data_IF_438748379569
#
_entry.id   IF_438748379569
#
_cell.length_a   1.000
_cell.length_b   1.000
_cell.length_c   1.000
_cell.angle_alpha   90.00
_cell.angle_beta   90.00
_cell.angle_gamma   90.00
#
_symmetry.space_group_name_H-M   'P 1'
#
loop_
_entity.id
_entity.type
_entity.pdbx_description
1 polymer ?
#
# COMPACT_ATOMS: atom_id res chain seq x y z
N UNK A 1 20.15 -48.39 -14.32
CA UNK A 1 19.17 -47.78 -14.27
C UNK A 1 19.25 -46.36 -13.14
N UNK A 2 18.60 -45.30 -13.40
CA UNK A 2 18.86 -44.32 -12.31
C UNK A 2 18.42 -44.48 -11.24
N UNK A 3 18.94 -43.98 -10.32
CA UNK A 3 18.87 -44.30 -8.41
C UNK A 3 17.10 -43.17 -8.64
N UNK A 4 16.55 -43.62 -7.60
CA UNK A 4 15.11 -43.10 -7.58
C UNK A 4 15.60 -41.62 -7.05
N UNK A 5 16.01 -41.32 -6.22
CA UNK A 5 16.75 -40.23 -5.67
C UNK A 5 17.31 -39.11 -7.17
N UNK A 6 17.88 -39.81 -7.95
CA UNK A 6 18.34 -39.34 -9.44
C UNK A 6 17.27 -38.36 -10.26
N UNK A 7 16.55 -39.42 -10.17
CA UNK A 7 15.13 -39.18 -10.57
C UNK A 7 14.43 -38.05 -10.11
N UNK A 8 13.91 -38.01 -8.95
CA UNK A 8 13.21 -37.51 -8.10
C UNK A 8 14.21 -35.39 -8.47
N UNK A 9 15.52 -35.85 -8.01
CA UNK A 9 16.63 -34.44 -8.40
C UNK A 9 16.22 -33.94 -10.14
N UNK A 10 16.21 -34.80 -11.31
CA UNK A 10 15.75 -34.39 -12.32
C UNK A 10 14.66 -33.72 -12.59
N UNK A 11 13.56 -34.21 -11.92
CA UNK A 11 12.27 -33.72 -12.17
C UNK A 11 12.05 -32.43 -11.44
N UNK A 12 12.64 -32.05 -10.35
CA UNK A 12 12.76 -30.98 -9.51
C UNK A 12 13.25 -29.80 -10.54
N UNK A 13 14.38 -30.05 -11.18
CA UNK A 13 15.43 -29.31 -11.85
C UNK A 13 14.70 -28.77 -12.64
N UNK A 14 14.00 -29.69 -13.78
CA UNK A 14 13.27 -29.40 -14.73
C UNK A 14 12.00 -28.46 -14.88
N UNK A 15 11.29 -28.71 -13.58
CA UNK A 15 10.68 -27.87 -13.20
C UNK A 15 10.90 -26.16 -12.78
N UNK A 16 12.45 -26.16 -11.86
CA UNK A 16 13.25 -24.82 -12.23
C UNK A 16 13.84 -24.25 -13.15
N UNK A 17 14.19 -24.87 -14.10
CA UNK A 17 14.58 -24.63 -16.01
C UNK A 17 13.40 -23.95 -16.44
N UNK A 18 12.11 -24.76 -16.49
CA UNK A 18 10.89 -23.99 -16.88
C UNK A 18 10.54 -23.02 -16.23
N UNK A 19 10.40 -23.01 -14.56
CA UNK A 19 10.11 -21.46 -14.31
C UNK A 19 11.12 -20.65 -14.31
N UNK A 20 12.44 -20.85 -14.25
CA UNK A 20 13.20 -20.21 -14.31
C UNK A 20 13.47 -19.10 -15.85
N UNK A 21 13.98 -20.40 -17.10
CA UNK A 21 14.30 -20.12 -18.33
C UNK A 21 13.40 -19.62 -19.34
N UNK A 22 12.18 -20.21 -19.21
CA UNK A 22 11.35 -19.78 -19.90
C UNK A 22 9.75 -19.09 -19.81
N UNK A 23 9.39 -18.94 -21.30
CA UNK A 23 8.42 -18.36 -21.19
C UNK A 23 7.32 -17.94 -22.36
N UNK A 24 6.19 -17.18 -22.95
CA UNK A 24 5.64 -17.38 -24.38
C UNK A 24 6.63 -16.82 -25.70
N UNK A 25 7.45 -15.98 -25.14
CA UNK A 25 8.83 -15.17 -25.96
C UNK A 25 9.97 -16.30 -25.66
N UNK A 26 10.57 -17.02 -25.09
CA UNK A 26 11.34 -17.76 -24.72
C UNK A 26 11.08 -19.08 -24.75
N UNK A 27 10.54 -20.36 -25.64
CA UNK A 27 10.29 -21.56 -25.36
C UNK A 27 11.57 -21.92 -25.78
N UNK A 28 11.91 -23.47 -24.88
CA UNK A 28 13.20 -24.28 -24.97
C UNK A 28 12.67 -25.83 -25.77
N UNK A 29 13.32 -26.12 -26.75
CA UNK A 29 13.65 -27.03 -26.91
C UNK A 29 13.86 -28.37 -26.34
N UNK A 30 13.64 -29.31 -26.82
CA UNK A 30 14.44 -31.06 -25.69
C UNK A 30 15.31 -30.44 -25.58
N UNK A 31 16.57 -30.07 -26.23
CA UNK A 31 17.73 -30.33 -26.60
C UNK A 31 18.37 -29.20 -25.50
N UNK A 32 17.65 -28.09 -25.77
CA UNK A 32 17.85 -27.04 -24.92
C UNK A 32 17.99 -27.47 -23.13
N UNK A 33 16.62 -28.02 -22.86
CA UNK A 33 16.45 -28.55 -21.56
C UNK A 33 17.31 -29.70 -21.23
N UNK A 34 17.55 -30.63 -21.72
CA UNK A 34 18.70 -31.73 -21.70
C UNK A 34 20.11 -30.70 -21.43
N UNK A 35 20.23 -29.91 -22.28
CA UNK A 35 21.86 -29.32 -21.96
C UNK A 35 21.80 -28.58 -20.80
N UNK A 36 20.24 -27.67 -20.45
CA UNK A 36 19.99 -26.63 -18.83
C UNK A 36 20.27 -27.91 -17.61
N UNK A 37 19.71 -29.25 -18.25
CA UNK A 37 20.11 -30.12 -17.04
C UNK A 37 21.32 -30.13 -16.78
N UNK A 38 21.96 -30.47 -17.91
CA UNK A 38 23.22 -31.10 -17.67
C UNK A 38 24.69 -29.53 -17.06
N UNK A 39 23.87 -28.61 -16.79
CA UNK A 39 24.50 -27.05 -16.18
C UNK A 39 24.26 -27.93 -14.55
N UNK A 40 23.86 -28.57 -14.39
CA UNK A 40 23.69 -29.18 -13.04
C UNK A 40 23.70 -30.42 -12.65
N UNK A 41 24.38 -30.84 -13.22
CA UNK A 41 25.39 -32.36 -13.68
C UNK A 41 23.85 -33.51 -13.55
N UNK A 42 22.65 -33.20 -14.36
CA UNK A 42 21.93 -33.93 -14.67
C UNK A 42 21.82 -34.50 -15.96
N UNK A 43 22.35 -36.03 -16.18
CA UNK A 43 22.16 -36.67 -17.38
C UNK A 43 20.71 -37.16 -17.67
N UNK A 44 19.85 -36.79 -18.54
CA UNK A 44 18.62 -37.28 -19.26
C UNK A 44 18.85 -37.92 -20.78
N UNK A 45 18.08 -38.75 -20.77
CA UNK A 45 17.23 -38.87 -22.13
C UNK A 45 16.39 -38.34 -22.75
N UNK A 46 16.31 -38.23 -24.17
CA UNK A 46 14.75 -37.64 -24.76
C UNK A 46 13.86 -38.09 -24.27
N UNK A 47 13.19 -39.33 -24.35
CA UNK A 47 11.86 -39.99 -24.10
C UNK A 47 11.75 -39.86 -22.38
N UNK A 48 12.83 -39.75 -21.51
CA UNK A 48 12.36 -39.27 -20.04
C UNK A 48 11.75 -38.21 -19.76
N UNK A 49 12.60 -36.92 -20.60
CA UNK A 49 11.41 -35.51 -20.37
C UNK A 49 10.32 -35.54 -20.96
N UNK A 50 9.79 -36.16 -21.86
CA UNK A 50 8.38 -35.94 -22.53
C UNK A 50 7.96 -36.98 -20.93
N UNK A 51 8.05 -37.63 -20.54
CA UNK A 51 7.26 -38.20 -19.27
C UNK A 51 7.15 -37.33 -17.94
N UNK A 52 8.34 -36.42 -17.83
CA UNK A 52 8.64 -35.81 -16.71
C UNK A 52 7.28 -34.44 -17.03
N UNK A 53 7.44 -33.80 -18.14
CA UNK A 53 6.68 -32.54 -18.73
C UNK A 53 5.84 -32.66 -18.20
N UNK A 54 5.06 -34.60 -18.87
CA UNK A 54 3.34 -34.64 -18.15
C UNK A 54 3.09 -34.93 -17.02
N UNK A 55 4.05 -35.38 -16.37
CA UNK A 55 3.73 -35.16 -14.62
C UNK A 55 3.74 -33.97 -14.05
N UNK A 56 4.22 -33.05 -14.30
CA UNK A 56 4.89 -31.55 -14.05
C UNK A 56 3.61 -31.12 -14.70
N UNK A 57 2.40 -31.25 -15.68
CA UNK A 57 1.22 -31.01 -16.28
C UNK A 57 0.44 -31.45 -15.10
N UNK A 58 0.47 -32.71 -15.01
CA UNK A 58 -0.33 -33.33 -13.79
C UNK A 58 -0.26 -32.64 -12.29
N UNK A 59 1.15 -32.11 -11.31
CA UNK A 59 0.83 -31.85 -10.87
C UNK A 59 0.24 -30.14 -11.13
N UNK A 60 0.13 -29.38 -11.80
CA UNK A 60 -0.50 -28.47 -12.23
C UNK A 60 0.34 -27.18 -12.75
N UNK A 61 1.16 -27.66 -13.52
CA UNK A 61 1.99 -26.82 -14.58
C UNK A 61 1.45 -26.27 -15.75
N UNK A 62 1.20 -25.10 -16.22
CA UNK A 62 0.42 -25.30 -17.67
C UNK A 62 1.75 -24.76 -18.31
N UNK A 63 2.55 -25.99 -19.16
CA UNK A 63 3.28 -26.33 -19.97
C UNK A 63 2.88 -26.63 -21.06
N UNK A 64 3.00 -25.41 -21.75
CA UNK A 64 2.43 -25.39 -23.50
C UNK A 64 3.62 -25.70 -24.24
N UNK A 65 3.44 -27.13 -24.56
CA UNK A 65 4.11 -27.99 -25.87
C UNK A 65 4.46 -27.04 -27.27
N UNK A 66 5.15 -27.57 -27.95
CA UNK A 66 4.94 -27.28 -29.57
C UNK A 66 3.96 -27.36 -30.35
N UNK A 67 3.32 -26.04 -30.76
CA UNK A 67 2.38 -26.05 -32.03
C UNK A 67 3.00 -25.38 -33.17
N UNK A 68 2.53 -25.26 -34.10
CA UNK A 68 2.55 -24.26 -35.55
C UNK A 68 3.27 -23.08 -35.35
N UNK A 69 2.92 -22.68 -34.24
CA UNK A 69 3.72 -21.26 -34.31
C UNK A 69 5.04 -20.98 -33.26
N UNK A 70 5.17 -22.58 -32.03
CA UNK A 70 6.33 -22.36 -30.98
C UNK A 70 7.28 -23.62 -31.44
N UNK A 71 8.34 -23.50 -31.02
CA UNK A 71 9.26 -24.42 -31.82
C UNK A 71 9.48 -25.37 -30.09
N UNK A 72 9.12 -24.72 -29.12
CA UNK A 72 9.77 -25.76 -27.68
C UNK A 72 8.55 -25.20 -26.79
N UNK A 73 8.88 -25.89 -25.65
CA UNK A 73 8.23 -26.00 -23.96
C UNK A 73 8.57 -24.98 -23.42
N UNK A 74 7.28 -23.95 -22.87
CA UNK A 74 7.17 -22.99 -21.74
C UNK A 74 6.04 -22.97 -21.48
N UNK A 75 6.36 -22.30 -19.63
CA UNK A 75 5.24 -22.13 -19.23
C UNK A 75 4.60 -20.87 -19.26
N UNK A 76 3.06 -21.30 -20.07
CA UNK A 76 2.06 -20.47 -19.97
C UNK A 76 1.86 -19.46 -18.87
N UNK A 77 1.15 -20.28 -18.06
CA UNK A 77 0.07 -19.42 -17.01
C UNK A 77 1.16 -19.14 -16.10
N UNK A 78 1.25 -18.41 -15.05
CA UNK A 78 1.94 -18.15 -14.20
C UNK A 78 1.57 -17.96 -12.83
N UNK A 79 1.90 -18.04 -11.39
CA UNK A 79 0.64 -17.57 -10.24
C UNK A 79 0.96 -15.70 -10.03
N UNK A 80 1.99 -15.34 -10.77
CA UNK A 80 1.73 -13.85 -11.10
C UNK A 80 2.36 -13.61 -12.40
N UNK A 81 1.50 -12.72 -13.28
CA UNK A 81 1.94 -12.58 -14.46
C UNK A 81 2.35 -11.32 -14.35
N UNK A 82 3.33 -11.36 -15.71
CA UNK A 82 4.54 -10.03 -16.01
C UNK A 82 3.51 -8.40 -15.45
N UNK A 83 2.34 -8.02 -16.06
CA UNK A 83 1.69 -7.34 -16.18
C UNK A 83 1.29 -6.54 -14.25
N UNK A 84 1.23 -8.15 -13.75
CA UNK A 84 0.44 -8.12 -12.13
C UNK A 84 1.81 -7.51 -11.25
N UNK A 85 2.66 -7.95 -11.73
CA UNK A 85 4.17 -8.24 -11.06
C UNK A 85 4.55 -6.22 -11.41
N UNK A 86 4.64 -5.72 -12.39
CA UNK A 86 4.91 -4.65 -13.26
C UNK A 86 4.19 -3.76 -12.10
N UNK A 87 2.81 -4.13 -12.02
CA UNK A 87 2.11 -3.35 -10.80
C UNK A 87 2.58 -2.82 -9.54
N UNK A 88 2.71 -4.31 -8.97
CA UNK A 88 3.32 -4.43 -7.02
C UNK A 88 4.99 -3.68 -7.10
N UNK A 89 5.57 -4.26 -8.70
CA UNK A 89 6.92 -3.30 -8.65
C UNK A 89 6.93 -1.74 -8.39
N UNK A 90 5.99 -1.00 -9.22
CA UNK A 90 5.81 -0.18 -9.13
C UNK A 90 4.93 0.99 -7.91
N UNK A 91 4.07 -0.37 -7.12
CA UNK A 91 3.13 0.28 -5.73
C UNK A 91 4.63 0.29 -4.85
N UNK A 92 5.54 -1.09 -5.25
CA UNK A 92 6.89 -0.90 -3.55
C UNK A 92 7.83 0.22 -4.32
N UNK A 93 8.20 0.38 -5.40
CA UNK A 93 9.31 1.84 -5.76
C UNK A 93 8.70 3.21 -5.01
N UNK A 94 7.10 3.64 -5.52
CA UNK A 94 6.33 4.67 -5.35
C UNK A 94 6.00 4.60 -3.60
N UNK A 95 6.30 3.30 -2.97
CA UNK A 95 6.25 3.76 -1.05
C UNK A 95 7.47 4.58 -0.82
N UNK A 96 6.78 5.19 0.49
CA UNK A 96 7.57 5.86 1.15
C UNK A 96 7.82 5.77 2.45
N UNK A 97 7.53 4.27 2.50
CA UNK A 97 7.21 3.57 3.84
C UNK A 97 8.37 2.70 3.91
N UNK A 98 8.95 1.92 2.96
CA UNK A 98 9.80 1.31 2.16
C UNK A 98 11.36 1.85 2.32
N UNK A 99 12.02 1.09 2.87
CA UNK A 99 13.36 1.87 2.92
C UNK A 99 14.14 1.18 1.62
N UNK A 100 15.08 2.20 0.91
CA UNK A 100 15.48 1.81 -0.54
C UNK A 100 15.73 0.05 -0.37
N UNK A 101 17.47 -0.29 0.48
CA UNK A 101 17.23 -1.46 0.82
C UNK A 101 16.34 -2.60 0.82
N UNK A 102 15.33 -1.84 1.74
CA UNK A 102 13.87 -2.75 1.62
C UNK A 102 13.34 -3.38 0.33
N UNK A 103 13.02 -2.05 -0.41
CA UNK A 103 12.84 -2.20 -1.98
C UNK A 103 12.99 -2.99 -3.09
N UNK A 104 14.55 -2.78 -2.66
CA UNK A 104 15.31 -3.55 -3.81
C UNK A 104 15.33 -5.05 -3.38
N UNK A 105 14.98 -5.01 -2.30
CA UNK A 105 14.88 -6.58 -1.49
C UNK A 105 14.16 -7.39 -2.12
N UNK A 106 12.66 -6.97 -1.79
CA UNK A 106 11.76 -6.75 -2.23
C UNK A 106 11.38 -7.24 -3.48
N UNK A 107 11.86 -6.15 -4.44
CA UNK A 107 11.65 -6.07 -5.62
C UNK A 107 12.18 -7.18 -6.70
N UNK A 108 13.48 -7.56 -5.74
CA UNK A 108 14.08 -9.18 -6.44
C UNK A 108 13.42 -10.20 -6.05
N UNK A 109 12.72 -10.16 -5.07
CA UNK A 109 12.01 -11.44 -4.47
C UNK A 109 10.86 -11.37 -5.41
N UNK A 110 10.30 -10.45 -5.91
CA UNK A 110 8.70 -10.35 -6.43
C UNK A 110 9.41 -10.65 -8.57
N UNK A 111 10.70 -10.44 -8.57
CA UNK A 111 11.63 -10.70 -10.16
C UNK A 111 11.85 -12.12 -10.03
N UNK A 112 11.74 -12.87 -8.45
CA UNK A 112 12.06 -13.98 -9.04
C UNK A 112 10.67 -15.35 -9.23
N UNK A 113 9.67 -14.05 -9.40
CA UNK A 113 8.25 -15.63 -9.72
C UNK A 113 7.93 -15.25 -11.05
N UNK A 114 8.85 -14.93 -11.96
CA UNK A 114 8.86 -14.33 -13.26
C UNK A 114 10.24 -15.58 -14.26
N UNK A 115 10.06 -15.76 -15.13
CA UNK A 115 11.27 -15.96 -16.07
C UNK A 115 12.26 -14.38 -15.97
N UNK A 116 13.60 -15.32 -16.51
CA UNK A 116 15.03 -14.69 -16.33
C UNK A 116 14.68 -13.34 -17.19
N UNK A 117 13.92 -13.44 -18.59
CA UNK A 117 13.92 -13.07 -19.58
C UNK A 117 12.67 -11.77 -19.42
N UNK A 118 11.71 -11.77 -18.56
CA UNK A 118 10.53 -11.07 -18.16
C UNK A 118 10.97 -10.15 -17.11
N UNK A 119 12.18 -10.86 -15.92
CA UNK A 119 12.37 -10.14 -15.06
C UNK A 119 13.38 -8.90 -15.25
N UNK A 120 14.25 -9.12 -16.44
CA UNK A 120 14.84 -8.14 -16.62
C UNK A 120 13.60 -6.79 -17.02
N UNK A 121 12.59 -6.93 -17.78
CA UNK A 121 11.85 -6.10 -17.56
C UNK A 121 11.18 -5.51 -17.15
N UNK A 122 11.39 -5.69 -15.42
CA UNK A 122 10.74 -5.30 -13.94
C UNK A 122 12.33 -4.07 -14.01
N UNK A 123 13.32 -3.87 -13.97
CA UNK A 123 14.33 -3.34 -13.90
C UNK A 123 14.17 -1.74 -14.71
N UNK A 124 13.16 -1.53 -15.42
CA UNK A 124 12.73 -0.66 -15.88
C UNK A 124 12.90 0.58 -15.04
N UNK A 125 13.71 1.37 -14.94
CA UNK A 125 13.49 2.90 -14.25
C UNK A 125 12.11 3.14 -14.61
N UNK A 126 11.22 3.27 -13.61
CA UNK A 126 10.03 4.18 -13.28
C UNK A 126 10.93 5.52 -13.05
N UNK A 127 10.66 6.94 -14.06
CA UNK A 127 11.65 7.81 -13.67
C UNK A 127 10.52 8.48 -12.63
N UNK A 128 10.92 8.27 -11.46
CA UNK A 128 9.71 8.71 -10.17
C UNK A 128 10.68 9.88 -9.90
N UNK A 129 9.89 11.01 -9.84
CA UNK A 129 10.76 12.09 -8.91
C UNK A 129 11.49 12.28 -7.71
N UNK A 130 12.24 12.20 -7.65
CA UNK A 130 13.23 11.78 -6.23
C UNK A 130 12.56 11.95 -5.04
N UNK A 131 11.44 10.98 -4.64
CA UNK A 131 10.69 11.18 -3.06
C UNK A 131 11.57 10.36 -2.37
N UNK A 132 11.82 11.33 -1.12
CA UNK A 132 12.19 10.80 0.02
C UNK A 132 11.90 9.31 0.86
N UNK A 133 12.60 8.55 0.52
CA UNK A 133 12.39 7.35 1.29
C UNK A 133 12.40 7.48 2.61
N UNK A 134 11.68 6.54 3.42
CA UNK A 134 12.20 6.33 5.20
C UNK A 134 13.20 6.06 5.31
N UNK A 135 13.60 6.16 6.75
CA UNK A 135 14.83 5.67 6.88
C UNK A 135 14.47 4.34 8.52
N UNK A 136 13.59 4.20 8.61
CA UNK A 136 12.81 4.02 9.32
C UNK A 136 12.82 2.29 9.19
N UNK A 137 13.29 1.40 9.12
CA UNK A 137 13.24 -0.26 9.11
C UNK A 137 12.19 -0.49 9.53
N UNK A 138 12.09 -0.23 10.75
CA UNK A 138 11.07 -0.62 11.76
C UNK A 138 9.30 -0.39 11.47
N UNK A 139 9.11 0.04 10.80
CA UNK A 139 8.07 0.38 10.55
C UNK A 139 7.46 -0.91 10.02
N UNK A 140 8.24 -2.17 9.16
CA UNK A 140 7.30 -3.30 9.25
C UNK A 140 6.58 -3.96 10.91
N UNK A 141 7.68 -3.88 11.19
CA UNK A 141 7.52 -5.12 13.16
C UNK A 141 6.82 -3.89 13.76
N UNK A 142 6.37 -2.77 13.26
CA UNK A 142 5.16 -2.07 14.30
C UNK A 142 3.97 -2.14 13.61
N UNK A 143 3.80 -2.29 12.32
CA UNK A 143 2.15 -2.50 11.54
C UNK A 143 1.97 -3.70 11.73
N UNK A 144 3.23 -4.91 12.41
CA UNK A 144 2.68 -6.59 12.77
C UNK A 144 2.70 -6.38 14.19
N UNK A 145 3.17 -5.45 15.32
CA UNK A 145 2.62 -4.97 16.37
C UNK A 145 1.21 -5.25 16.87
N UNK A 146 1.04 -3.81 15.55
CA UNK A 146 -0.45 -2.52 15.66
C UNK A 146 -1.39 -4.05 15.54
N UNK A 147 -1.39 -4.89 14.24
CA UNK A 147 -2.34 -5.58 13.93
C UNK A 147 -2.53 -7.16 15.07
N UNK A 148 -1.50 -7.80 15.76
CA UNK A 148 -1.48 -8.23 16.76
C UNK A 148 -2.35 -7.65 18.05
N UNK A 149 -2.22 -6.40 17.86
CA UNK A 149 -2.74 -5.36 19.78
C UNK A 149 -4.19 -5.66 19.12
N UNK A 150 -4.70 -5.24 17.55
CA UNK A 150 -6.15 -5.32 17.20
C UNK A 150 -6.54 -6.24 17.28
N UNK A 151 -6.20 -7.87 16.67
CA UNK A 151 -6.33 -9.19 16.87
C UNK A 151 -6.69 -9.39 17.98
N UNK A 152 -5.84 -9.15 18.77
CA UNK A 152 -5.82 -9.68 20.59
C UNK A 152 -6.50 -8.97 21.27
N UNK A 153 -7.13 -8.11 20.79
CA UNK A 153 -7.65 -6.45 21.50
C UNK A 153 -7.02 -6.25 22.96
N UNK A 154 -6.10 -6.07 22.49
CA UNK A 154 -4.67 -5.71 23.84
C UNK A 154 -4.19 -4.25 23.71
N UNK A 155 -4.45 -3.91 24.51
CA UNK A 155 -3.13 -2.08 24.71
C UNK A 155 -2.47 -2.14 23.66
N UNK A 156 -1.61 -1.01 23.54
CA UNK A 156 -0.53 -0.67 22.75
C UNK A 156 0.47 -0.06 23.21
N UNK A 157 1.85 -0.31 23.23
CA UNK A 157 2.88 1.07 23.87
C UNK A 157 3.68 1.38 22.87
N UNK A 158 4.30 2.15 22.76
CA UNK A 158 5.34 2.93 21.96
C UNK A 158 5.73 4.39 22.56
N UNK A 159 6.86 4.91 21.64
CA UNK A 159 7.18 6.34 21.80
C UNK A 159 6.68 7.05 21.14
N UNK A 160 6.96 8.21 20.69
CA UNK A 160 6.18 9.21 19.86
C UNK A 160 7.09 10.43 19.66
N UNK A 161 7.30 10.75 18.17
CA UNK A 161 8.29 11.27 18.37
C UNK A 161 8.12 13.02 17.17
N UNK A 162 8.59 14.01 17.15
CA UNK A 162 8.65 14.72 15.86
C UNK A 162 9.81 15.07 15.56
N UNK A 163 10.20 16.02 13.97
CA UNK A 163 11.33 16.26 13.77
C UNK A 163 11.65 18.23 14.25
N UNK A 164 12.67 18.05 15.13
CA UNK A 164 12.72 19.57 15.15
C UNK A 164 13.29 20.26 13.54
N UNK A 165 13.99 21.60 13.92
CA UNK A 165 14.27 22.49 13.03
C UNK A 165 15.82 21.82 11.87
N UNK A 166 16.66 21.26 12.98
CA UNK A 166 17.07 20.17 13.06
C UNK A 166 17.50 19.34 11.99
N UNK A 167 16.69 18.68 11.77
CA UNK A 167 16.09 16.97 11.65
C UNK A 167 16.43 16.19 12.79
N UNK A 168 16.46 16.23 13.88
CA UNK A 168 16.89 15.37 14.66
C UNK A 168 14.76 15.23 15.51
N UNK A 169 15.20 13.92 15.90
CA UNK A 169 13.83 13.43 16.39
C UNK A 169 13.86 13.73 17.57
N UNK A 170 12.86 14.61 18.29
CA UNK A 170 12.29 15.01 19.54
C UNK A 170 10.81 14.60 20.30
N UNK A 171 11.11 13.79 21.30
CA UNK A 171 9.88 12.94 21.72
C UNK A 171 9.18 13.57 22.58
N UNK A 172 8.11 12.94 22.29
CA UNK A 172 6.85 13.77 22.79
C UNK A 172 7.02 13.35 24.24
N UNK A 173 6.47 14.14 25.55
CA UNK A 173 6.69 13.62 26.96
C UNK A 173 7.73 13.44 27.73
N UNK A 174 8.56 14.03 27.23
CA UNK A 174 9.62 14.15 27.68
C UNK A 174 10.06 12.49 27.41
N UNK A 175 9.89 11.80 26.22
CA UNK A 175 10.29 10.82 25.93
C UNK A 175 9.53 9.24 26.82
N UNK A 176 8.41 9.64 27.13
CA UNK A 176 7.49 8.23 27.82
C UNK A 176 6.55 8.00 27.18
N UNK A 177 6.35 6.73 27.42
CA UNK A 177 5.80 5.76 26.54
C UNK A 177 4.11 5.78 26.37
N UNK A 178 3.25 5.90 25.61
CA UNK A 178 1.95 6.03 25.01
C UNK A 178 1.66 4.81 25.24
N UNK A 179 0.19 4.41 26.44
CA UNK A 179 -0.48 3.55 25.95
C UNK A 179 -2.22 3.53 26.02
N UNK A 180 -2.36 3.09 24.31
CA UNK A 180 -3.60 2.73 23.49
C UNK A 180 -4.35 1.92 23.45
N UNK A 181 -5.59 2.11 23.30
CA UNK A 181 -6.75 0.61 22.61
C UNK A 181 -6.33 1.10 21.21
N UNK A 182 -5.73 0.29 20.16
CA UNK A 182 -5.61 0.14 19.08
C UNK A 182 -6.82 -0.24 18.04
N UNK A 183 -7.36 0.51 17.66
CA UNK A 183 -8.96 0.23 16.88
C UNK A 183 -8.81 -0.43 15.55
N UNK A 184 -7.92 0.11 15.08
CA UNK A 184 -7.38 -0.22 13.36
C UNK A 184 -6.41 0.87 12.95
N UNK A 185 -5.88 0.12 11.97
CA UNK A 185 -4.40 0.68 10.89
C UNK A 185 -4.80 1.17 9.41
N UNK A 186 -4.75 2.33 9.53
CA UNK A 186 -5.31 3.16 8.45
C UNK A 186 -4.39 3.55 7.22
N UNK A 187 -4.62 3.54 6.29
CA UNK A 187 -3.61 3.73 4.88
C UNK A 187 -4.42 5.56 4.44
N UNK A 188 -3.45 6.20 4.57
CA UNK A 188 -4.06 7.47 3.73
C UNK A 188 -2.66 8.56 3.65
N UNK A 189 -3.05 9.43 2.37
CA UNK A 189 -1.67 10.16 1.96
C UNK A 189 -0.21 9.93 2.28
N UNK A 190 -0.59 8.45 1.57
CA UNK A 190 1.04 7.69 1.57
C UNK A 190 1.38 6.99 3.37
N UNK A 191 0.94 7.45 4.28
CA UNK A 191 0.75 7.13 5.65
C UNK A 191 0.25 6.42 6.01
N UNK A 192 0.78 5.06 6.90
CA UNK A 192 0.18 4.27 7.92
C UNK A 192 -0.08 5.46 9.31
N UNK A 193 -1.68 5.09 9.53
CA UNK A 193 -2.48 5.61 10.51
C UNK A 193 -2.74 4.92 11.79
N UNK A 194 -2.15 5.01 12.87
CA UNK A 194 -2.70 3.96 13.69
C UNK A 194 -4.37 4.88 14.42
N UNK A 195 -5.30 4.43 14.54
CA UNK A 195 -6.49 5.05 14.98
C UNK A 195 -6.45 4.02 16.43
N UNK A 196 -6.84 4.93 17.59
CA UNK A 196 -6.94 4.38 18.73
C UNK A 196 -7.54 4.88 19.35
N UNK A 197 -8.61 4.25 20.48
CA UNK A 197 -9.66 4.77 21.05
C UNK A 197 -8.64 5.82 22.65
N UNK A 198 -8.64 6.74 23.07
CA UNK A 198 -8.45 7.51 24.47
C UNK A 198 -9.32 7.46 25.58
N UNK A 199 -9.21 6.84 26.24
CA UNK A 199 -10.35 6.59 27.43
C UNK A 199 -10.34 7.93 28.03
N UNK A 200 -8.93 8.69 28.23
CA UNK A 200 -8.87 9.93 29.00
C UNK A 200 -9.67 10.90 28.07
N UNK A 201 -9.73 10.82 26.81
CA UNK A 201 -10.19 11.76 26.32
C UNK A 201 -11.67 11.55 25.26
N UNK A 202 -12.15 10.57 25.88
CA UNK A 202 -13.40 9.76 25.37
C UNK A 202 -13.47 10.12 23.55
N UNK A 203 -12.41 10.07 23.17
CA UNK A 203 -12.02 10.46 21.48
C UNK A 203 -11.27 9.42 20.71
N UNK A 204 -11.34 9.25 19.60
CA UNK A 204 -10.46 8.56 18.30
C UNK A 204 -9.26 9.79 18.42
N UNK A 205 -7.93 9.16 18.71
CA UNK A 205 -6.54 9.53 18.12
C UNK A 205 -6.09 8.79 17.35
N UNK A 206 -4.85 9.62 16.23
CA UNK A 206 -4.17 9.20 15.39
C UNK A 206 -2.84 9.03 15.41
N UNK A 207 -2.07 8.45 15.00
CA UNK A 207 -0.96 8.32 15.36
C UNK A 207 -0.28 8.08 13.99
N UNK A 208 0.49 8.85 13.10
CA UNK A 208 1.20 7.73 12.38
C UNK A 208 2.55 7.62 12.66
N UNK A 209 2.43 6.05 12.29
CA UNK A 209 3.41 5.16 12.34
C UNK A 209 4.72 5.06 12.25
N UNK A 210 5.26 6.22 11.09
CA UNK A 210 6.18 6.59 11.01
C UNK A 210 6.77 7.09 12.28
N UNK A 211 6.52 7.72 13.06
CA UNK A 211 6.87 8.65 13.93
C UNK A 211 6.60 7.90 15.41
N UNK A 212 6.51 6.96 15.32
CA UNK A 212 6.15 5.99 16.48
C UNK A 212 8.06 4.84 16.42
N UNK A 213 8.46 5.15 18.07
CA UNK A 213 9.66 4.01 18.15
C UNK A 213 8.88 3.08 19.25
N UNK A 214 9.37 1.86 19.85
CA UNK A 214 9.80 1.29 20.49
C UNK A 214 8.28 0.10 20.36
N UNK A 215 7.42 0.01 19.18
CA UNK A 215 6.28 -0.36 19.06
C UNK A 215 6.15 -1.79 19.79
N UNK A 216 5.44 -2.09 21.15
CA UNK A 216 4.82 -3.49 21.36
C UNK A 216 3.42 -3.57 21.78
N UNK A 217 2.68 -4.14 21.42
CA UNK A 217 1.76 -4.48 22.08
C UNK A 217 2.18 -5.05 23.74
N UNK A 218 0.98 -5.07 24.30
CA UNK A 218 0.87 -4.92 25.66
C UNK A 218 0.24 -6.34 26.40
N UNK A 219 0.48 -6.63 27.62
CA UNK A 219 -0.61 -8.20 27.74
C UNK A 219 -1.48 -7.14 28.68
N UNK A 220 -1.84 -6.30 28.51
CA UNK A 220 -3.08 -5.48 29.03
C UNK A 220 -4.20 -5.06 28.13
N UNK A 221 -5.32 -5.88 28.22
CA UNK A 221 -6.61 -6.03 27.82
C UNK A 221 -6.87 -4.47 27.23
N UNK A 222 -7.45 -4.42 26.07
CA UNK A 222 -7.71 -2.56 25.48
C UNK A 222 -9.16 -2.03 26.37
N UNK A 223 -9.24 -0.95 26.14
CA UNK A 223 -9.83 -0.15 26.99
C UNK A 223 -11.60 -0.23 26.35
N UNK A 224 -12.99 -0.92 27.31
CA UNK A 224 -13.99 -0.60 26.73
C UNK A 224 -14.46 -0.07 25.63
N UNK A 225 -14.93 -0.27 24.48
CA UNK A 225 -14.97 0.69 23.51
C UNK A 225 -16.79 0.70 23.39
N UNK A 226 -17.74 2.18 23.06
CA UNK A 226 -18.86 1.74 22.37
C UNK A 226 -19.01 1.81 20.88
N UNK A 227 -18.83 0.34 20.44
CA UNK A 227 -18.60 0.17 18.93
C UNK A 227 -19.80 0.48 18.51
N UNK A 228 -21.19 0.79 18.77
CA UNK A 228 -22.56 2.06 18.45
C UNK A 228 -21.53 3.25 18.08
N UNK A 229 -20.98 3.89 18.79
CA UNK A 229 -20.74 5.34 18.30
C UNK A 229 -19.76 5.99 17.74
N UNK A 230 -18.27 4.42 18.13
CA UNK A 230 -17.01 4.28 16.98
C UNK A 230 -16.70 3.50 15.96
N UNK A 231 -17.34 3.58 14.64
CA UNK A 231 -17.66 2.97 13.38
C UNK A 231 -16.08 3.21 13.10
N UNK A 232 -15.33 2.53 13.01
CA UNK A 232 -13.88 2.95 12.39
C UNK A 232 -13.89 2.89 11.02
N UNK A 233 -14.37 2.23 10.27
CA UNK A 233 -14.76 2.46 8.80
C UNK A 233 -15.29 3.57 8.33
N UNK A 234 -16.79 3.83 9.34
CA UNK A 234 -16.89 5.28 8.41
C UNK A 234 -16.21 6.49 8.91
N UNK A 235 -15.40 6.73 10.38
CA UNK A 235 -14.54 7.48 10.73
C UNK A 235 -13.52 7.35 9.71
N UNK A 236 -12.64 6.33 9.33
CA UNK A 236 -11.57 6.83 8.00
C UNK A 236 -11.46 7.17 7.15
N UNK A 237 -13.21 7.28 6.65
CA UNK A 237 -13.67 7.75 5.20
C UNK A 237 -13.65 9.10 5.40
N UNK A 238 -14.14 9.55 6.45
CA UNK A 238 -14.65 10.80 6.72
C UNK A 238 -13.88 12.07 7.60
N UNK A 239 -12.62 11.83 7.67
CA UNK A 239 -11.45 12.32 8.52
C UNK A 239 -10.07 12.63 6.85
N UNK A 240 -9.91 13.77 7.09
CA UNK A 240 -9.11 14.41 5.45
C UNK A 240 -7.52 14.23 6.22
N UNK A 241 -7.10 13.80 5.87
CA UNK A 241 -5.50 13.38 6.37
C UNK A 241 -5.12 12.93 7.80
N UNK A 242 -6.21 12.13 8.21
CA UNK A 242 -6.12 12.03 9.42
C UNK A 242 -6.26 13.10 10.51
N UNK A 243 -6.49 14.22 10.45
CA UNK A 243 -6.77 15.34 11.63
C UNK A 243 -8.31 15.26 12.15
N UNK A 244 -7.91 15.18 13.21
CA UNK A 244 -9.18 15.29 14.23
C UNK A 244 -10.08 16.69 13.80
N UNK A 245 -11.20 16.35 14.33
CA UNK A 245 -11.88 18.17 14.01
C UNK A 245 -13.53 17.42 14.59
N UNK A 246 -14.96 18.22 14.51
CA UNK A 246 -15.73 18.41 14.59
C UNK A 246 -16.11 17.85 13.13
N UNK A 247 -17.12 17.06 13.60
CA UNK A 247 -17.80 16.56 12.37
C UNK A 247 -19.18 17.25 11.97
N UNK A 248 -19.12 17.47 10.83
CA UNK A 248 -20.35 18.49 10.14
C UNK A 248 -20.90 18.42 8.77
N UNK A 249 -22.06 18.81 8.84
CA UNK A 249 -22.77 18.73 7.36
C UNK A 249 -22.31 19.48 6.56
N UNK A 250 -21.63 19.86 5.95
CA UNK A 250 -20.96 21.43 4.88
C UNK A 250 -21.85 20.92 3.83
N UNK A 251 -22.47 22.48 3.08
CA UNK A 251 -23.09 22.81 1.62
C UNK A 251 -21.94 23.23 1.09
N UNK A 252 -21.22 22.82 0.18
CA UNK A 252 -20.29 23.16 -0.87
C UNK A 252 -20.69 23.16 -2.06
N UNK A 253 -19.94 24.55 -2.57
CA UNK A 253 -20.49 24.69 -4.12
C UNK A 253 -19.27 24.92 -4.83
N UNK A 254 -18.89 24.31 -5.96
CA UNK A 254 -17.78 24.71 -6.91
C UNK A 254 -17.93 24.85 -7.86
N UNK A 255 -17.50 25.18 -8.98
CA UNK A 255 -17.41 25.27 -10.43
C UNK A 255 -17.48 23.94 -11.24
N UNK A 256 -18.62 23.78 -12.12
CA UNK A 256 -18.41 22.67 -13.01
C UNK A 256 -17.09 21.98 -13.24
N UNK A 257 -15.74 22.65 -13.77
CA UNK A 257 -14.96 21.87 -13.60
C UNK A 257 -14.12 21.06 -12.77
N UNK A 258 -14.80 21.54 -11.54
CA UNK A 258 -13.88 20.47 -10.29
C UNK A 258 -14.69 19.37 -10.01
N UNK A 259 -16.23 18.72 -10.65
CA UNK A 259 -16.92 17.44 -10.56
C UNK A 259 -16.07 16.43 -10.84
N UNK A 260 -15.08 16.38 -11.43
CA UNK A 260 -14.44 15.10 -11.46
C UNK A 260 -13.41 15.16 -9.99
N UNK A 261 -12.88 16.19 -9.45
CA UNK A 261 -12.01 16.68 -8.32
C UNK A 261 -12.67 15.88 -6.72
N UNK A 262 -14.11 16.65 -7.52
CA UNK A 262 -15.36 16.14 -6.18
C UNK A 262 -15.74 14.63 -6.01
N UNK A 263 -15.71 14.19 -6.93
CA UNK A 263 -16.21 12.51 -7.05
C UNK A 263 -15.06 11.83 -6.69
N UNK A 264 -13.90 11.80 -7.04
CA UNK A 264 -12.41 10.99 -6.91
C UNK A 264 -12.37 11.56 -5.19
N UNK A 265 -12.82 12.31 -4.44
CA UNK A 265 -12.75 12.72 -3.52
C UNK A 265 -14.00 12.51 -2.34
N UNK A 266 -15.26 12.27 -2.64
CA UNK A 266 -16.78 11.92 -1.87
C UNK A 266 -17.15 10.89 -2.26
N UNK A 267 -16.28 10.42 -3.70
CA UNK A 267 -17.15 8.81 -3.80
C UNK A 267 -18.13 9.50 -5.83
N UNK A 268 -18.85 8.17 -6.45
CA UNK A 268 -19.37 8.45 -7.24
C UNK A 268 -20.91 8.85 -6.79
N UNK A 269 -21.70 8.50 -6.05
CA UNK A 269 -22.68 8.68 -4.60
C UNK A 269 -22.96 9.97 -4.57
N UNK A 270 -22.02 10.83 -4.40
CA UNK A 270 -22.70 12.29 -4.02
C UNK A 270 -23.79 12.81 -4.99
N UNK A 271 -24.28 13.33 -4.16
CA UNK A 271 -25.48 14.16 -5.17
C UNK A 271 -24.68 15.80 -5.29
N UNK A 272 -24.47 15.53 -6.47
CA UNK A 272 -24.72 16.53 -7.12
C UNK A 272 -26.10 18.14 -7.62
N UNK A 273 -26.23 19.07 -7.27
CA UNK A 273 -27.07 19.71 -7.61
C UNK A 273 -26.71 21.15 -8.49
N UNK A 274 -26.93 20.90 -9.68
CA UNK A 274 -26.77 22.23 -10.29
C UNK A 274 -27.51 23.26 -9.50
N UNK A 275 -26.88 24.48 -9.52
CA UNK A 275 -27.36 25.76 -9.22
C UNK A 275 -26.61 27.01 -9.60
N UNK A 276 -26.82 28.22 -10.16
CA UNK A 276 -26.79 29.34 -10.25
C UNK A 276 -25.43 28.99 -11.02
N UNK A 277 -25.33 28.43 -12.32
CA UNK A 277 -23.97 27.81 -12.89
C UNK A 277 -22.61 27.32 -11.78
N UNK A 278 -23.27 27.35 -11.24
CA UNK A 278 -22.49 25.88 -10.02
C UNK A 278 -22.93 24.40 -9.97
N UNK A 279 -22.17 24.02 -9.11
CA UNK A 279 -22.77 22.66 -8.74
C UNK A 279 -22.38 22.99 -6.89
N UNK A 280 -23.56 22.44 -6.41
CA UNK A 280 -23.77 22.00 -4.87
C UNK A 280 -23.56 21.02 -4.46
N UNK A 281 -22.76 20.38 -3.29
CA UNK A 281 -23.07 19.14 -2.72
C UNK A 281 -23.39 19.38 -1.05
N UNK A 282 -24.31 18.04 -0.13
CA UNK A 282 -24.07 18.10 0.80
C UNK A 282 -23.03 16.92 1.39
N UNK A 283 -22.31 16.53 2.34
CA UNK A 283 -21.43 16.47 2.76
C UNK A 283 -20.83 16.19 3.89
N UNK A 284 -20.93 15.01 5.05
CA UNK A 284 -20.30 15.07 6.05
C UNK A 284 -18.92 15.24 6.04
N UNK A 285 -18.11 16.27 6.43
CA UNK A 285 -16.78 16.54 6.79
C UNK A 285 -16.22 17.21 8.27
N UNK A 286 -14.94 16.56 9.00
CA UNK A 286 -14.49 17.11 9.45
C UNK A 286 -13.78 18.90 9.56
N UNK A 287 -14.50 19.76 10.66
CA UNK A 287 -13.89 21.14 10.44
C UNK A 287 -12.47 21.18 10.59
N UNK A 288 -11.82 20.97 10.06
CA UNK A 288 -10.15 20.80 10.29
C UNK A 288 -9.23 21.76 9.49
N UNK A 289 -8.21 22.31 9.71
CA UNK A 289 -7.21 22.71 8.75
C UNK A 289 -6.94 22.04 7.38
N UNK A 290 -6.82 21.09 7.74
CA UNK A 290 -6.55 20.41 6.42
C UNK A 290 -8.05 20.44 4.88
N UNK A 291 -9.37 19.71 5.64
CA UNK A 291 -10.10 20.67 5.07
C UNK A 291 -10.58 21.75 4.27
N UNK A 292 -10.26 22.60 5.17
CA UNK A 292 -10.45 23.83 4.83
C UNK A 292 -8.99 24.50 3.70
N UNK A 293 -7.78 23.69 4.01
CA UNK A 293 -6.69 23.78 3.00
C UNK A 293 -7.15 23.19 1.81
N UNK A 294 -7.84 22.24 1.29
CA UNK A 294 -8.07 21.49 0.51
C UNK A 294 -9.06 21.98 -0.27
N UNK A 295 -10.35 23.33 0.38
CA UNK A 295 -11.31 24.19 -0.04
C UNK A 295 -9.98 25.10 -0.81
N UNK A 296 -9.47 26.03 0.00
CA UNK A 296 -8.93 27.13 -0.30
C UNK A 296 -7.87 26.38 -1.64
N UNK A 297 -7.11 25.27 -1.73
CA UNK A 297 -6.52 25.47 -2.98
C UNK A 297 -7.02 25.71 -4.68
N UNK A 298 -7.99 25.91 -4.79
CA UNK A 298 -8.95 25.82 -5.77
C UNK A 298 -9.62 27.60 -5.72
N UNK A 299 -9.09 28.07 -5.02
CA UNK A 299 -9.03 29.90 -5.16
C UNK A 299 -10.90 30.05 -5.40
N UNK A 300 -11.38 30.94 -6.38
CA UNK A 300 -12.27 30.83 -6.40
C UNK A 300 -13.81 30.15 -6.78
N UNK A 301 -12.61 28.97 -7.17
CA UNK A 301 -13.66 27.75 -7.91
C UNK A 301 -14.33 27.12 -6.84
N UNK A 302 -13.96 27.07 -5.66
CA UNK A 302 -14.85 26.14 -4.57
C UNK A 302 -15.09 27.43 -3.56
N UNK A 303 -16.21 26.97 -2.88
CA UNK A 303 -16.78 28.09 -1.55
C UNK A 303 -17.93 26.90 -0.56
N UNK A 304 -17.48 27.00 0.65
CA UNK A 304 -18.20 27.05 2.18
C UNK A 304 -19.80 27.95 2.12
N UNK A 305 -20.79 27.20 1.55
CA UNK A 305 -22.09 27.29 1.89
C UNK A 305 -22.57 27.47 3.55
N UNK A 306 -22.19 26.42 3.99
CA UNK A 306 -22.50 25.97 5.50
C UNK A 306 -21.62 24.88 5.98
N UNK A 307 -21.84 24.82 7.21
CA UNK A 307 -22.56 24.97 8.19
C UNK A 307 -22.11 26.53 8.60
N UNK A 308 -22.61 27.46 9.49
CA UNK A 308 -21.84 28.81 9.84
C UNK A 308 -20.54 28.89 10.60
N UNK A 309 -20.64 27.71 11.63
CA UNK A 309 -19.15 27.28 12.25
C UNK A 309 -18.15 27.08 11.43
N UNK A 310 -18.59 26.57 10.00
CA UNK A 310 -17.20 25.99 8.82
C UNK A 310 -16.86 27.47 8.34
N UNK A 311 -17.86 28.17 7.72
CA UNK A 311 -17.85 29.15 7.34
C UNK A 311 -16.88 30.43 8.34
N UNK A 312 -16.93 30.27 9.37
CA UNK A 312 -16.40 31.06 10.01
C UNK A 312 -14.77 30.97 10.28
N UNK A 313 -14.67 29.35 10.74
CA UNK A 313 -13.02 28.55 10.30
C UNK A 313 -12.51 29.05 9.19
N UNK A 314 -13.44 28.76 8.43
CA UNK A 314 -12.31 29.41 7.15
C UNK A 314 -11.82 31.53 6.89
N UNK A 315 -13.43 32.10 7.30
CA UNK A 315 -12.89 33.30 7.36
C UNK A 315 -11.91 33.20 8.17
N UNK A 316 -11.77 32.99 9.79
CA UNK A 316 -10.07 33.10 10.94
C UNK A 316 -9.40 32.95 9.74
N UNK A 317 -9.06 31.25 8.94
CA UNK A 317 -7.99 30.91 8.03
C UNK A 317 -7.90 32.27 7.75
N UNK A 318 -8.66 32.68 6.91
CA UNK A 318 -8.37 33.86 5.84
C UNK A 318 -7.50 34.69 5.97
N UNK A 319 -8.00 35.70 7.41
CA UNK A 319 -7.64 36.90 8.06
C UNK A 319 -6.70 36.24 8.79
N UNK A 320 -6.26 35.63 9.43
CA UNK A 320 -4.94 34.72 9.92
C UNK A 320 -3.66 34.53 9.24
N UNK A 321 -4.33 34.44 7.85
CA UNK A 321 -3.04 34.29 6.82
C UNK A 321 -2.83 35.85 5.97
N UNK A 322 -3.95 36.23 5.95
CA UNK A 322 -3.45 37.74 5.25
C UNK A 322 -2.67 38.34 6.17
N UNK A 323 -2.63 38.31 7.61
CA UNK A 323 -1.66 39.21 8.44
C UNK A 323 -0.57 39.19 8.12
N UNK A 324 -0.16 37.42 7.62
CA UNK A 324 1.32 37.35 7.29
C UNK A 324 2.06 37.63 6.15
N UNK A 325 1.19 38.42 5.55
CA UNK A 325 1.52 38.76 3.90
C UNK A 325 0.99 40.65 3.93
N UNK A 326 0.71 40.29 4.62
CA UNK A 326 0.28 41.57 4.37
C UNK A 326 0.39 42.82 5.41
N UNK A 327 1.27 43.90 5.49
CA UNK A 327 2.26 44.76 6.34
C UNK A 327 0.81 45.16 7.01
#
# INVERSE_FOLDING_TARGET
>A
MPSSSSQRMKLLYLMKILLDRTDESNPLTIRQLLSSLEEYGIHAERKSIYSDLELLRQYGLDIVGPQEKTYGYYVGQRLFELPELKLLVDAVQSSRLITHKKSEELIGKLSSLLSNAQAKQLNRQVYMAERPKTINETVYYSVDAIHTAIHEKRKIRFRYFDYNAAKKRVYRKEGDYYYQTPLALCWADDNYYLVCYSAKHQSLVHYRVDRMSDVSFCTEAGDPIDQKRFNVAEHAKKVFGMFGGEMVHATLAFDPCLINVVMDRFGKDVRLIPKDGKVEIQVEVSNSPVFLAWIFQFGDKARILGPTSLVAAMKELLETNQKQYLP
#
